data_IF_513880917669
#
_entry.id   IF_513880917669
#
_cell.length_a   1.000
_cell.length_b   1.000
_cell.length_c   1.000
_cell.angle_alpha   90.00
_cell.angle_beta   90.00
_cell.angle_gamma   90.00
#
_symmetry.space_group_name_H-M   'P 1'
#
loop_
_entity.id
_entity.type
_entity.pdbx_description
1 polymer ?
#
# COMPACT_ATOMS: atom_id res chain seq x y z
N UNK A 1 20.12 1.17 26.35
CA UNK A 1 19.37 2.11 25.56
C UNK A 1 17.86 2.74 25.71
N UNK A 2 17.83 3.76 25.30
CA UNK A 2 16.99 4.76 26.22
C UNK A 2 15.59 4.74 25.67
N UNK A 3 14.39 4.77 26.43
CA UNK A 3 13.46 5.58 25.71
C UNK A 3 12.99 6.69 24.82
N UNK A 4 12.05 6.68 24.04
CA UNK A 4 12.06 7.33 23.29
C UNK A 4 11.29 8.83 23.70
N UNK A 5 11.03 9.76 23.67
CA UNK A 5 10.42 10.86 24.15
C UNK A 5 8.78 10.65 24.64
N UNK A 6 8.39 10.66 25.89
CA UNK A 6 7.15 10.39 26.51
C UNK A 6 5.68 10.81 25.49
N UNK A 7 6.02 11.89 24.70
CA UNK A 7 5.08 12.53 23.55
C UNK A 7 5.34 11.79 22.12
N UNK A 8 6.05 10.37 22.47
CA UNK A 8 5.83 9.80 21.14
C UNK A 8 4.29 9.64 20.34
N UNK A 9 4.05 9.74 19.24
CA UNK A 9 2.93 9.54 18.81
C UNK A 9 3.18 8.47 17.74
N UNK A 10 2.82 7.22 17.41
CA UNK A 10 2.54 5.99 16.40
C UNK A 10 2.53 6.77 14.85
N UNK A 11 3.37 6.39 14.39
CA UNK A 11 2.77 7.10 12.67
C UNK A 11 1.42 7.39 12.13
N UNK A 12 0.58 8.18 11.84
CA UNK A 12 -0.70 7.68 11.40
C UNK A 12 -0.46 6.90 9.87
N UNK A 13 -1.99 6.15 9.83
CA UNK A 13 -2.34 5.80 9.12
C UNK A 13 -3.08 7.03 7.31
N UNK A 14 -1.60 6.31 6.40
CA UNK A 14 -1.49 7.06 5.27
C UNK A 14 -2.30 6.31 4.28
N UNK A 15 -3.72 7.29 4.29
CA UNK A 15 -4.83 5.91 3.15
C UNK A 15 -4.75 6.66 1.59
N UNK A 16 -4.81 5.54 0.47
CA UNK A 16 -4.39 6.15 -1.08
C UNK A 16 -5.60 6.88 -1.45
N UNK A 17 -6.81 7.07 -0.43
CA UNK A 17 -7.59 8.62 -1.43
C UNK A 17 -6.78 10.15 -0.51
N UNK A 18 -6.51 10.20 0.35
CA UNK A 18 -5.74 11.27 1.14
C UNK A 18 -4.33 11.50 0.49
N UNK A 19 -3.88 10.62 0.36
CA UNK A 19 -2.29 10.71 -0.55
C UNK A 19 -2.44 10.97 -1.90
N UNK A 20 -3.39 10.84 -2.65
CA UNK A 20 -3.56 11.36 -4.05
C UNK A 20 -4.54 12.69 -4.16
N UNK A 21 -4.88 13.28 -3.38
CA UNK A 21 -5.63 14.26 -3.65
C UNK A 21 -4.80 15.32 -2.43
N UNK A 22 -3.63 14.92 -2.00
CA UNK A 22 -2.39 15.84 -1.10
C UNK A 22 -1.24 15.88 -2.58
N UNK A 23 -1.19 14.32 -3.03
CA UNK A 23 0.03 14.66 -4.24
C UNK A 23 -0.46 15.46 -5.57
N UNK A 24 -2.27 15.65 -5.72
CA UNK A 24 -2.45 16.51 -6.91
C UNK A 24 -2.37 18.21 -6.38
N UNK A 25 -2.54 18.06 -5.29
CA UNK A 25 -2.66 19.60 -4.82
C UNK A 25 -1.20 20.67 -4.95
N UNK A 26 0.18 19.56 -4.85
CA UNK A 26 1.30 19.57 -4.31
C UNK A 26 1.66 19.81 -6.12
N UNK A 27 1.04 18.91 -6.87
CA UNK A 27 1.59 19.32 -8.32
C UNK A 27 0.87 20.68 -8.75
N UNK A 28 -0.35 20.99 -8.03
CA UNK A 28 -0.67 22.10 -8.67
C UNK A 28 -0.29 23.39 -8.09
N UNK A 29 0.52 23.62 -6.83
CA UNK A 29 1.27 25.02 -6.28
C UNK A 29 2.95 24.60 -6.52
N UNK A 30 3.18 23.78 -7.57
CA UNK A 30 4.61 23.84 -7.78
C UNK A 30 5.34 24.94 -8.78
N UNK A 31 4.11 25.99 -8.76
CA UNK A 31 4.70 27.35 -9.17
C UNK A 31 4.93 28.30 -8.33
N UNK A 32 5.00 28.32 -6.80
CA UNK A 32 4.75 29.19 -5.67
C UNK A 32 5.77 28.28 -4.85
N UNK A 33 7.08 29.12 -4.61
CA UNK A 33 8.03 29.11 -3.55
C UNK A 33 8.10 27.69 -2.38
N UNK A 34 8.67 27.04 -2.80
CA UNK A 34 9.21 26.01 -1.55
C UNK A 34 9.38 26.73 -0.51
N UNK A 35 9.11 27.33 0.39
CA UNK A 35 8.64 27.74 2.04
C UNK A 35 9.14 25.81 2.66
N UNK A 36 10.15 25.78 2.95
CA UNK A 36 10.82 24.22 3.42
C UNK A 36 10.23 24.10 4.80
N UNK A 37 9.31 23.71 5.05
CA UNK A 37 8.30 23.43 6.27
C UNK A 37 8.32 21.58 6.40
N UNK A 38 9.11 21.47 7.43
CA UNK A 38 9.05 20.00 8.28
C UNK A 38 7.99 19.00 8.02
N UNK A 39 7.87 18.18 6.83
CA UNK A 39 6.97 16.96 6.76
C UNK A 39 8.10 15.46 6.70
N UNK A 40 9.05 15.94 8.27
CA UNK A 40 9.93 14.50 8.49
C UNK A 40 8.11 13.88 8.75
N UNK A 41 8.53 12.68 8.66
CA UNK A 41 7.09 11.71 9.11
C UNK A 41 7.35 11.39 10.62
N UNK A 42 6.29 11.98 11.03
CA UNK A 42 6.23 12.49 12.55
C UNK A 42 5.93 10.94 13.23
N UNK A 43 7.10 10.43 14.00
CA UNK A 43 6.74 9.10 14.91
C UNK A 43 7.94 8.36 14.37
N UNK A 44 8.34 8.36 13.49
CA UNK A 44 9.25 7.21 12.66
C UNK A 44 11.20 8.14 13.02
N UNK A 45 11.38 7.18 13.82
CA UNK A 45 13.06 6.95 14.24
C UNK A 45 14.01 6.62 13.15
N UNK A 46 15.36 7.83 12.99
CA UNK A 46 15.87 8.02 11.94
C UNK A 46 16.63 6.43 11.28
N UNK A 47 16.71 5.59 12.73
CA UNK A 47 17.07 4.17 12.92
C UNK A 47 16.07 3.81 11.71
N UNK A 48 14.91 3.87 11.83
CA UNK A 48 13.68 3.06 11.19
C UNK A 48 13.57 3.64 9.74
N UNK A 49 14.17 4.83 9.04
CA UNK A 49 14.22 5.20 8.41
C UNK A 49 14.03 4.69 6.59
N UNK A 50 13.14 4.94 5.98
CA UNK A 50 13.31 4.27 4.87
C UNK A 50 14.81 4.26 3.86
N UNK A 51 15.81 5.21 3.82
CA UNK A 51 16.52 4.36 3.46
C UNK A 51 17.67 3.28 4.00
N UNK A 52 17.74 3.35 5.56
CA UNK A 52 18.22 2.39 6.06
C UNK A 52 17.45 1.19 6.45
N UNK A 53 16.08 1.17 5.55
CA UNK A 53 15.54 0.06 5.72
C UNK A 53 16.15 -0.33 4.10
N UNK A 54 16.27 0.14 2.97
CA UNK A 54 16.54 -0.43 2.05
C UNK A 54 17.87 -0.59 1.58
N UNK A 55 18.91 -0.13 2.59
CA UNK A 55 20.30 0.20 2.58
C UNK A 55 20.50 -1.71 3.41
N UNK A 56 19.39 -2.35 3.96
CA UNK A 56 19.49 -3.39 4.60
C UNK A 56 20.30 -3.11 5.94
N UNK A 57 20.11 -2.03 6.62
CA UNK A 57 20.70 -1.45 8.03
C UNK A 57 19.77 -1.73 8.93
N UNK A 58 19.10 -2.65 9.13
CA UNK A 58 17.42 -2.82 9.93
C UNK A 58 17.62 -4.68 10.02
N UNK A 59 17.11 -4.66 10.98
CA UNK A 59 16.76 -6.46 11.33
C UNK A 59 15.40 -6.61 11.70
N UNK A 60 15.07 -7.96 11.71
CA UNK A 60 13.47 -8.14 11.59
C UNK A 60 12.93 -7.68 12.75
N UNK A 61 12.00 -7.05 13.04
CA UNK A 61 10.77 -7.25 11.15
C UNK A 61 10.91 -6.35 10.25
N UNK A 62 11.75 -4.96 10.56
CA UNK A 62 12.12 -4.07 10.24
C UNK A 62 12.90 -4.07 8.23
N UNK A 63 13.44 -5.74 7.89
CA UNK A 63 14.25 -5.66 6.89
C UNK A 63 13.40 -5.23 5.66
N UNK A 64 14.21 -5.54 4.56
CA UNK A 64 13.71 -4.89 2.77
C UNK A 64 12.73 -6.04 2.71
N UNK A 65 13.54 -7.56 2.96
CA UNK A 65 12.14 -8.46 3.33
C UNK A 65 11.20 -8.39 3.88
N UNK A 66 10.85 -7.64 5.02
CA UNK A 66 9.30 -7.42 5.38
C UNK A 66 9.12 -6.58 5.21
N UNK A 67 9.70 -5.44 4.23
CA UNK A 67 8.84 -4.44 3.77
C UNK A 67 8.38 -4.76 2.45
N UNK A 68 8.76 -5.61 1.51
CA UNK A 68 8.43 -6.55 0.40
C UNK A 68 7.38 -7.27 0.80
N UNK A 69 7.50 -8.03 1.70
CA UNK A 69 6.41 -8.62 2.42
C UNK A 69 4.85 -8.33 2.48
N UNK A 70 5.42 -7.08 3.68
CA UNK A 70 4.02 -6.00 3.54
C UNK A 70 3.30 -5.36 2.29
N UNK A 71 4.43 -5.20 1.27
CA UNK A 71 3.53 -4.35 0.26
C UNK A 71 2.69 -5.72 -0.75
N UNK A 72 3.77 -7.26 -0.85
CA UNK A 72 2.28 -8.18 -1.51
C UNK A 72 1.72 -8.06 -0.65
N UNK A 73 1.44 -8.56 0.90
CA UNK A 73 0.13 -9.82 1.44
C UNK A 73 -0.77 -8.27 2.47
N UNK A 74 0.11 -7.14 2.43
CA UNK A 74 -1.15 -6.37 3.03
C UNK A 74 -1.30 -5.01 2.57
N UNK A 75 -0.35 -4.29 1.26
CA UNK A 75 -1.09 -2.93 1.07
C UNK A 75 -0.65 -3.13 -0.65
N UNK A 76 -0.85 -4.19 -0.91
CA UNK A 76 -0.52 -4.93 -2.58
C UNK A 76 0.06 -3.73 -3.72
N UNK A 77 0.81 -3.37 -3.38
CA UNK A 77 1.57 -2.50 -3.84
C UNK A 77 3.06 -2.52 -4.30
N UNK A 78 3.31 -3.70 -4.36
CA UNK A 78 5.19 -4.42 -4.28
C UNK A 78 5.58 -4.06 -5.35
N UNK A 79 5.10 -4.06 -6.68
CA UNK A 79 5.39 -3.18 -8.03
C UNK A 79 6.41 -2.08 -8.05
N UNK A 80 5.95 -1.44 -6.93
CA UNK A 80 6.25 0.12 -7.07
C UNK A 80 7.96 0.47 -6.18
N UNK A 81 7.89 -1.38 -4.91
CA UNK A 81 9.67 -0.95 -4.62
C UNK A 81 10.10 -2.03 -5.77
N UNK A 82 9.90 -3.25 -6.03
CA UNK A 82 10.24 -3.67 -7.51
C UNK A 82 10.70 -2.90 -8.55
N UNK A 83 10.18 -2.06 -9.21
CA UNK A 83 10.58 -0.99 -10.34
C UNK A 83 11.23 0.34 -9.10
N UNK A 84 11.07 0.37 -8.04
CA UNK A 84 12.27 1.34 -7.23
C UNK A 84 13.67 0.88 -7.27
N UNK A 85 13.84 -0.62 -6.90
CA UNK A 85 15.28 -1.48 -7.12
C UNK A 85 15.97 -1.56 -8.29
N UNK A 86 14.73 -1.90 -9.31
CA UNK A 86 15.16 -2.18 -10.60
C UNK A 86 15.48 -0.86 -11.28
N UNK A 87 15.50 0.63 -10.44
CA UNK A 87 15.76 1.64 -11.72
C UNK A 87 16.83 2.26 -10.84
N UNK A 88 17.43 1.82 -9.59
CA UNK A 88 18.61 2.00 -8.87
C UNK A 88 19.44 1.25 -9.81
N UNK A 89 19.24 -0.05 -9.79
CA UNK A 89 20.73 -1.04 -10.52
C UNK A 89 20.45 -0.92 -11.87
N UNK A 90 19.66 -0.59 -13.02
CA UNK A 90 19.20 0.11 -13.85
C UNK A 90 20.34 1.57 -14.18
N UNK A 91 20.15 2.94 -13.35
CA UNK A 91 21.19 3.39 -13.16
C UNK A 91 22.85 2.92 -12.97
N UNK A 92 23.50 2.01 -12.01
CA UNK A 92 24.29 1.72 -12.04
C UNK A 92 24.81 0.98 -13.21
N UNK A 93 24.29 0.08 -13.89
CA UNK A 93 24.48 -0.55 -14.89
C UNK A 93 24.55 0.36 -16.65
N UNK A 94 23.73 1.44 -16.40
CA UNK A 94 24.12 2.64 -16.93
C UNK A 94 25.11 2.82 -17.40
N UNK A 95 25.44 3.79 -15.79
CA UNK A 95 26.40 5.08 -15.81
C UNK A 95 27.58 3.63 -15.84
N UNK A 96 27.86 2.87 -16.16
CA UNK A 96 28.69 1.52 -16.29
C UNK A 96 29.10 0.97 -17.88
N UNK A 97 28.13 1.54 -18.64
CA UNK A 97 27.98 1.17 -19.87
C UNK A 97 28.91 1.80 -20.67
N UNK A 98 29.91 1.41 -22.05
CA UNK A 98 30.67 1.78 -22.67
C UNK A 98 30.37 3.60 -23.01
N UNK A 99 31.43 4.29 -23.42
CA UNK A 99 30.83 5.67 -24.09
C UNK A 99 30.39 5.69 -24.99
N UNK A 100 30.39 5.13 -26.12
CA UNK A 100 30.26 4.67 -27.53
C UNK A 100 28.85 4.18 -27.47
N UNK A 101 28.01 3.34 -26.45
CA UNK A 101 26.87 3.12 -26.57
C UNK A 101 26.09 4.09 -25.66
N UNK A 102 26.44 4.79 -24.66
CA UNK A 102 25.85 5.86 -23.94
C UNK A 102 25.56 7.19 -24.97
N UNK A 103 26.55 7.46 -25.95
CA UNK A 103 26.43 8.34 -27.18
C UNK A 103 24.97 8.30 -27.75
N UNK A 104 24.48 6.93 -27.99
CA UNK A 104 23.23 6.15 -29.00
C UNK A 104 21.95 6.71 -27.60
N UNK A 105 21.97 7.14 -26.76
CA UNK A 105 20.88 7.09 -25.78
C UNK A 105 21.04 8.86 -24.71
N UNK A 106 20.80 9.38 -25.77
CA UNK A 106 20.91 10.94 -25.13
C UNK A 106 20.07 11.10 -23.86
N UNK A 107 20.08 12.11 -23.03
CA UNK A 107 19.44 12.31 -21.86
C UNK A 107 18.03 12.74 -22.59
N UNK A 108 17.12 12.50 -21.85
CA UNK A 108 15.72 12.99 -21.57
C UNK A 108 16.16 14.29 -20.41
N UNK A 109 16.21 15.32 -21.07
CA UNK A 109 15.69 16.70 -20.36
C UNK A 109 14.32 17.01 -19.83
N UNK A 110 14.65 17.65 -18.55
CA UNK A 110 13.30 18.45 -17.92
C UNK A 110 12.25 19.11 -19.37
N UNK A 111 13.26 20.42 -19.68
CA UNK A 111 12.56 20.73 -20.59
C UNK A 111 11.52 20.12 -22.09
N UNK A 112 12.49 18.95 -21.96
CA UNK A 112 11.83 17.85 -22.99
C UNK A 112 10.29 16.78 -22.72
N UNK A 113 10.60 16.60 -21.37
CA UNK A 113 9.66 16.31 -20.35
C UNK A 113 8.07 17.26 -19.83
N UNK A 114 8.50 18.48 -19.57
CA UNK A 114 7.69 19.09 -19.74
C UNK A 114 6.52 19.91 -21.26
N UNK A 115 7.33 20.00 -21.88
CA UNK A 115 6.63 20.16 -23.59
C UNK A 115 5.95 18.89 -24.08
N UNK A 116 6.44 17.55 -23.88
CA UNK A 116 5.84 16.46 -23.62
C UNK A 116 4.25 16.69 -23.43
N UNK A 117 4.43 16.96 -21.94
CA UNK A 117 3.68 16.87 -21.12
C UNK A 117 2.43 18.15 -21.56
N UNK A 118 3.07 19.22 -21.97
CA UNK A 118 1.82 20.42 -22.24
C UNK A 118 1.18 20.10 -23.90
N UNK A 119 2.15 19.01 -24.48
CA UNK A 119 1.81 18.74 -25.86
C UNK A 119 0.22 17.83 -25.71
N UNK A 120 0.63 16.77 -24.64
CA UNK A 120 -0.48 15.87 -24.43
C UNK A 120 -1.70 16.50 -23.53
N UNK A 121 -1.36 17.66 -22.93
CA UNK A 121 -2.32 18.25 -22.52
C UNK A 121 -3.07 18.77 -23.20
N UNK A 122 -2.67 19.42 -24.39
CA UNK A 122 -3.14 20.27 -25.32
C UNK A 122 -4.58 19.28 -26.88
N UNK A 123 -3.42 18.00 -26.83
CA UNK A 123 -3.91 17.03 -27.47
C UNK A 123 -5.49 16.49 -26.83
N UNK A 124 -5.39 15.93 -25.49
CA UNK A 124 -6.65 15.62 -24.73
C UNK A 124 -7.46 16.87 -24.65
N UNK A 125 -7.23 18.03 -24.27
CA UNK A 125 -7.77 18.99 -24.80
C UNK A 125 -8.45 19.30 -25.81
N UNK A 126 -7.95 19.02 -26.92
CA UNK A 126 -8.53 19.25 -28.13
C UNK A 126 -9.48 18.04 -28.40
N UNK A 127 -9.13 16.91 -28.35
CA UNK A 127 -9.78 15.96 -28.67
C UNK A 127 -10.90 15.85 -27.19
N UNK A 128 -11.15 16.55 -26.26
CA UNK A 128 -12.67 16.97 -25.44
C UNK A 128 -13.56 18.14 -26.09
N UNK A 129 -12.82 18.82 -27.02
CA UNK A 129 -13.23 20.14 -28.29
C UNK A 129 -13.75 19.36 -28.66
N UNK A 130 -13.96 18.34 -29.77
CA UNK A 130 -13.77 17.87 -30.48
C UNK A 130 -14.85 16.84 -30.56
N UNK A 131 -15.28 16.09 -29.18
CA UNK A 131 -15.81 14.89 -29.18
C UNK A 131 -17.05 15.32 -28.64
N UNK A 132 -17.65 16.68 -28.45
CA UNK A 132 -18.58 17.78 -27.85
C UNK A 132 -19.65 16.52 -27.55
N UNK A 133 -19.67 15.98 -26.04
CA UNK A 133 -19.77 14.45 -25.45
C UNK A 133 -21.27 15.28 -24.83
N UNK A 134 -21.82 16.51 -25.05
CA UNK A 134 -23.46 16.98 -24.91
C UNK A 134 -24.12 15.95 -26.31
N UNK A 135 -23.57 16.40 -27.69
CA UNK A 135 -24.25 16.02 -28.53
C UNK A 135 -24.73 15.03 -28.52
N UNK A 136 -24.35 13.79 -28.36
CA UNK A 136 -24.47 12.23 -28.66
C UNK A 136 -25.52 11.96 -27.80
N UNK A 137 -25.44 12.98 -26.27
CA UNK A 137 -26.49 12.69 -25.24
C UNK A 137 -27.76 12.97 -25.86
N UNK A 138 -28.03 14.31 -26.61
CA UNK A 138 -28.71 14.99 -27.43
C UNK A 138 -29.56 14.41 -28.92
N UNK A 139 -28.69 13.49 -29.16
CA UNK A 139 -28.84 12.91 -30.39
C UNK A 139 -29.91 11.88 -30.57
N UNK A 140 -31.40 12.55 -30.98
CA UNK A 140 -32.84 11.88 -30.78
C UNK A 140 -33.72 11.97 -29.74
N UNK A 141 -33.05 13.32 -29.06
CA UNK A 141 -34.09 14.09 -28.17
C UNK A 141 -34.94 14.71 -28.39
N UNK A 142 -35.77 15.85 -27.94
CA UNK A 142 -36.73 16.81 -29.19
C UNK A 142 -35.27 18.50 -28.86
N UNK A 143 -34.50 17.79 -28.39
CA UNK A 143 -33.16 19.10 -28.75
C UNK A 143 -32.26 19.38 -29.90
N UNK A 144 -32.64 18.12 -30.14
CA UNK A 144 -31.84 17.81 -31.35
C UNK A 144 -31.88 19.14 -32.55
N UNK A 145 -31.36 20.20 -32.27
CA UNK A 145 -31.78 21.13 -33.11
C UNK A 145 -31.42 20.86 -34.70
N UNK A 146 -32.65 20.84 -35.68
CA UNK A 146 -33.05 20.40 -36.69
C UNK A 146 -32.25 21.22 -37.43
N UNK A 147 -31.07 21.04 -38.11
CA UNK A 147 -30.44 22.41 -39.32
C UNK A 147 -31.52 22.28 -40.43
N UNK A 148 -31.62 23.17 -40.80
CA UNK A 148 -32.64 23.92 -41.87
C UNK A 148 -32.69 23.17 -43.14
N UNK A 149 -33.78 22.22 -43.46
CA UNK A 149 -34.36 22.09 -44.61
C UNK A 149 -35.46 21.49 -44.70
N UNK A 150 -35.72 22.05 -46.19
CA UNK A 150 -37.03 21.85 -46.50
C UNK A 150 -37.96 20.57 -45.70
N UNK A 151 -39.12 20.56 -45.90
CA UNK A 151 -39.80 19.20 -45.66
C UNK A 151 -39.84 18.75 -46.79
N UNK A 152 -39.27 17.40 -46.77
CA UNK A 152 -39.44 16.12 -47.51
C UNK A 152 -40.78 15.37 -47.09
N UNK A 153 -41.73 15.43 -47.96
CA UNK A 153 -43.12 15.03 -47.46
C UNK A 153 -43.29 13.45 -47.87
N UNK A 154 -41.94 12.88 -48.30
CA UNK A 154 -41.65 11.90 -47.78
C UNK A 154 -40.57 10.87 -47.18
N UNK A 155 -40.97 10.79 -45.92
CA UNK A 155 -40.07 9.94 -44.68
C UNK A 155 -41.14 9.25 -44.34
N UNK A 156 -41.28 8.12 -44.43
CA UNK A 156 -42.11 6.85 -44.30
C UNK A 156 -42.37 6.88 -42.70
N UNK A 157 -43.45 6.64 -42.14
CA UNK A 157 -43.76 6.30 -41.02
C UNK A 157 -42.99 4.90 -40.50
N UNK A 158 -42.25 4.45 -39.22
CA UNK A 158 -42.10 3.44 -39.17
C UNK A 158 -43.32 2.63 -39.05
N UNK A 159 -42.96 1.34 -39.58
CA UNK A 159 -44.58 0.48 -39.29
C UNK A 159 -44.09 -1.10 -38.57
N UNK A 160 -45.33 -0.45 -37.67
CA UNK A 160 -45.18 -1.07 -35.93
C UNK A 160 -45.26 -2.93 -36.16
N UNK A 161 -45.31 -3.10 -37.26
CA UNK A 161 -45.21 -4.79 -37.24
C UNK A 161 -43.69 -5.62 -37.56
N UNK A 162 -42.78 -4.54 -37.31
CA UNK A 162 -41.17 -5.60 -37.69
C UNK A 162 -40.63 -6.40 -37.11
N UNK A 163 -41.26 -7.77 -37.00
CA UNK A 163 -40.69 -8.62 -36.33
C UNK A 163 -38.99 -8.57 -35.82
N UNK A 164 -38.46 -8.88 -34.54
CA UNK A 164 -36.72 -8.50 -34.69
C UNK A 164 -35.75 -9.64 -35.45
N UNK A 165 -34.86 -9.76 -35.85
CA UNK A 165 -33.95 -11.13 -36.21
C UNK A 165 -33.90 -11.71 -34.84
N UNK A 166 -33.66 -13.20 -35.07
CA UNK A 166 -33.69 -14.30 -33.94
C UNK A 166 -32.26 -13.93 -33.94
N UNK A 167 -31.61 -14.58 -32.85
CA UNK A 167 -30.23 -15.19 -32.80
C UNK A 167 -30.08 -16.39 -33.30
N UNK A 168 -28.84 -16.33 -33.79
CA UNK A 168 -28.20 -17.80 -33.93
C UNK A 168 -27.87 -18.15 -32.78
N UNK A 169 -27.77 -19.31 -32.29
CA UNK A 169 -27.57 -20.16 -31.55
C UNK A 169 -26.52 -20.93 -31.82
N UNK A 170 -25.12 -21.59 -31.76
CA UNK A 170 -24.73 -22.16 -32.35
C UNK A 170 -23.38 -21.75 -33.24
N UNK A 171 -21.93 -21.18 -32.61
CA UNK A 171 -20.81 -21.68 -32.76
C UNK A 171 -19.85 -20.98 -31.58
N UNK A 172 -19.52 -22.46 -30.47
CA UNK A 172 -18.52 -23.33 -29.94
C UNK A 172 -17.88 -22.21 -29.00
N UNK A 173 -17.60 -22.80 -27.71
CA UNK A 173 -16.86 -22.15 -26.83
C UNK A 173 -15.54 -22.47 -27.07
N UNK A 174 -14.64 -21.37 -27.74
CA UNK A 174 -13.21 -21.64 -27.22
C UNK A 174 -13.08 -21.94 -26.09
N UNK A 175 -12.84 -23.04 -25.28
CA UNK A 175 -12.14 -23.14 -24.17
C UNK A 175 -10.62 -22.37 -24.43
N UNK A 176 -10.48 -21.20 -23.31
CA UNK A 176 -8.62 -20.49 -23.60
C UNK A 176 -7.92 -21.61 -22.83
N UNK A 177 -7.81 -22.52 -24.12
CA UNK A 177 -6.62 -23.55 -23.50
C UNK A 177 -5.45 -23.03 -24.30
N UNK A 178 -4.39 -22.80 -23.20
CA UNK A 178 -3.01 -22.85 -23.50
C UNK A 178 -2.30 -23.36 -24.26
N UNK A 179 -2.45 -23.22 -25.38
CA UNK A 179 -1.78 -23.92 -26.76
C UNK A 179 -0.38 -23.52 -26.67
N UNK A 180 0.71 -24.49 -25.77
CA UNK A 180 2.09 -24.74 -25.29
C UNK A 180 3.08 -24.61 -27.13
N UNK A 181 2.83 -23.57 -27.99
CA UNK A 181 3.42 -23.68 -28.69
C UNK A 181 5.05 -23.23 -28.34
N UNK A 182 5.38 -24.41 -28.18
CA UNK A 182 7.40 -24.47 -28.16
C UNK A 182 7.46 -23.66 -29.24
N UNK A 183 8.32 -22.40 -28.45
CA UNK A 183 9.67 -21.67 -29.31
C UNK A 183 9.17 -20.11 -30.17
N UNK A 184 8.45 -19.69 -29.56
CA UNK A 184 8.35 -18.38 -30.15
C UNK A 184 9.00 -17.79 -28.87
N UNK A 185 9.77 -16.78 -29.18
CA UNK A 185 10.92 -16.21 -28.05
C UNK A 185 10.12 -15.35 -27.25
N UNK A 186 10.45 -15.43 -25.92
CA UNK A 186 9.59 -15.05 -25.09
C UNK A 186 9.96 -13.10 -25.07
N UNK A 187 11.11 -13.24 -25.40
CA UNK A 187 11.71 -11.95 -26.15
C UNK A 187 10.44 -11.25 -27.20
N UNK A 188 10.55 -12.00 -28.34
CA UNK A 188 8.99 -11.30 -29.49
C UNK A 188 8.24 -10.83 -28.60
N UNK A 189 7.89 -11.58 -27.51
CA UNK A 189 6.22 -10.86 -26.85
C UNK A 189 6.47 -9.79 -26.46
N UNK A 190 7.73 -9.66 -25.39
CA UNK A 190 7.38 -8.18 -24.57
C UNK A 190 7.95 -7.19 -25.82
N UNK A 191 8.53 -7.51 -26.58
CA UNK A 191 8.71 -6.21 -27.66
C UNK A 191 8.09 -5.95 -28.11
N UNK A 192 6.68 -6.94 -28.89
CA UNK A 192 5.24 -6.64 -29.56
C UNK A 192 4.37 -5.93 -28.24
N UNK A 193 4.46 -6.35 -27.06
CA UNK A 193 3.97 -5.41 -26.30
C UNK A 193 3.79 -4.29 -26.27
N UNK A 194 5.59 -3.57 -25.93
CA UNK A 194 5.95 -2.78 -25.83
C UNK A 194 5.24 -1.69 -26.93
N UNK A 195 5.91 -2.39 -28.30
CA UNK A 195 5.25 -1.36 -29.33
C UNK A 195 3.70 -1.29 -29.35
N UNK A 196 2.88 -1.47 -29.14
CA UNK A 196 1.46 -1.85 -28.75
C UNK A 196 1.01 -0.68 -27.71
N UNK A 197 2.14 -0.59 -26.25
CA UNK A 197 2.11 0.47 -25.56
C UNK A 197 2.49 1.69 -25.97
N UNK A 198 3.49 1.55 -26.77
CA UNK A 198 4.01 3.39 -27.23
C UNK A 198 2.96 3.49 -28.42
N UNK A 199 2.27 2.72 -29.33
CA UNK A 199 1.04 3.23 -30.45
C UNK A 199 0.11 4.13 -29.37
N UNK A 200 0.10 3.22 -28.48
CA UNK A 200 -1.60 3.69 -28.00
C UNK A 200 -1.18 4.52 -27.19
N UNK A 201 0.42 5.06 -26.51
CA UNK A 201 0.47 6.66 -25.93
C UNK A 201 0.57 7.70 -27.37
N UNK A 202 0.28 7.24 -28.40
CA UNK A 202 1.00 8.28 -29.62
C UNK A 202 2.04 8.36 -29.97
N UNK A 203 2.98 7.78 -29.36
CA UNK A 203 4.54 8.20 -29.08
C UNK A 203 4.98 7.42 -30.60
N UNK A 204 5.82 7.49 -30.89
CA UNK A 204 7.14 7.34 -32.34
C UNK A 204 7.28 6.09 -31.59
N UNK A 205 7.60 5.03 -32.87
CA UNK A 205 8.54 3.60 -32.60
C UNK A 205 9.77 3.98 -32.04
N UNK A 206 10.31 3.40 -30.80
CA UNK A 206 11.40 3.77 -30.45
C UNK A 206 12.76 2.70 -31.36
N UNK A 207 14.11 3.79 -31.34
CA UNK A 207 14.92 3.31 -32.08
C UNK A 207 15.75 1.87 -31.40
N UNK A 208 16.03 0.95 -31.91
CA UNK A 208 16.18 -0.27 -31.84
C UNK A 208 17.10 -0.42 -31.08
N UNK A 209 18.88 0.26 -31.73
CA UNK A 209 20.19 0.54 -31.74
C UNK A 209 20.69 0.74 -30.44
N UNK A 210 19.93 1.51 -29.78
CA UNK A 210 20.25 2.11 -28.06
C UNK A 210 20.60 0.82 -27.35
N UNK A 211 21.27 0.92 -26.46
CA UNK A 211 21.71 0.21 -24.99
C UNK A 211 20.65 -0.13 -24.50
N UNK A 212 20.99 -2.03 -24.05
CA UNK A 212 19.22 -1.93 -22.99
C UNK A 212 17.95 -2.18 -23.37
N UNK A 213 18.26 -1.67 -24.56
CA UNK A 213 16.48 -1.55 -24.99
C UNK A 213 15.46 -2.74 -25.33
N UNK A 214 16.00 -3.87 -25.50
CA UNK A 214 14.86 -5.00 -25.01
C UNK A 214 14.76 -5.15 -23.22
N UNK A 215 15.57 -4.54 -22.53
CA UNK A 215 15.49 -4.42 -20.75
C UNK A 215 14.40 -3.48 -20.58
N UNK A 216 14.59 -2.06 -21.24
CA UNK A 216 13.46 -0.99 -21.53
C UNK A 216 12.00 -1.69 -22.24
N UNK A 217 11.73 -2.39 -23.20
CA UNK A 217 10.85 -3.18 -23.48
C UNK A 217 10.41 -4.14 -22.63
N UNK A 218 10.92 -4.94 -21.87
CA UNK A 218 10.36 -5.73 -20.80
C UNK A 218 9.66 -4.74 -20.03
N UNK A 219 10.42 -3.73 -19.28
CA UNK A 219 10.03 -2.68 -17.81
C UNK A 219 8.69 -2.27 -18.72
N UNK A 220 8.17 -1.54 -19.69
CA UNK A 220 6.94 -1.52 -20.38
C UNK A 220 6.32 -2.38 -20.11
N UNK A 221 6.21 -3.70 -20.67
CA UNK A 221 5.62 -4.71 -20.71
C UNK A 221 5.09 -4.73 -19.21
N UNK A 222 6.15 -4.37 -18.37
CA UNK A 222 5.58 -5.37 -16.51
C UNK A 222 5.01 -4.57 -16.44
N UNK A 223 5.59 -3.36 -15.97
CA UNK A 223 5.38 -2.37 -14.86
C UNK A 223 4.44 -0.81 -16.14
N UNK A 224 4.72 -0.09 -17.08
CA UNK A 224 4.38 0.68 -17.91
C UNK A 224 2.62 0.29 -18.49
N UNK A 225 2.89 -0.44 -19.55
CA UNK A 225 1.69 -0.54 -20.07
C UNK A 225 0.08 -0.80 -19.23
N UNK A 226 -0.80 -0.05 -19.84
CA UNK A 226 -2.20 -0.73 -19.37
C UNK A 226 -2.44 -1.96 -19.58
N UNK A 227 -2.63 -2.43 -18.10
CA UNK A 227 -3.01 -3.90 -17.98
C UNK A 227 -1.57 -4.73 -18.00
N UNK A 228 -0.46 -4.46 -17.46
CA UNK A 228 0.84 -4.89 -17.19
C UNK A 228 0.21 -6.06 -15.80
N UNK A 229 0.80 -6.95 -15.74
CA UNK A 229 1.02 -7.62 -14.91
C UNK A 229 1.53 -7.35 -13.50
N UNK A 230 2.30 -6.21 -13.26
CA UNK A 230 2.61 -5.53 -12.54
C UNK A 230 2.70 -4.04 -12.41
N UNK A 231 1.44 -3.52 -13.16
CA UNK A 231 1.31 -2.39 -13.69
C UNK A 231 1.25 -1.26 -12.87
N UNK A 232 2.49 -0.30 -12.81
CA UNK A 232 2.75 0.73 -11.74
C UNK A 232 1.34 1.86 -11.24
N UNK A 233 0.95 2.40 -10.18
CA UNK A 233 -0.06 3.05 -9.49
C UNK A 233 0.19 4.55 -10.39
N UNK A 234 0.15 4.67 -11.01
CA UNK A 234 1.08 6.28 -12.38
C UNK A 234 -0.60 6.58 -12.70
N UNK A 235 -0.42 7.99 -12.76
CA UNK A 235 -1.33 8.77 -13.47
C UNK A 235 -1.12 8.52 -15.40
N UNK A 236 -2.41 8.54 -16.39
CA UNK A 236 -2.73 8.05 -17.28
C UNK A 236 -1.41 9.30 -18.52
N UNK A 237 -1.45 10.82 -17.44
CA UNK A 237 -0.70 11.53 -18.27
C UNK A 237 1.42 10.98 -17.99
N UNK A 238 1.63 10.84 -16.63
CA UNK A 238 3.08 10.19 -16.59
C UNK A 238 3.14 8.88 -17.43
N UNK A 239 2.38 8.45 -17.37
CA UNK A 239 2.42 7.03 -18.56
C UNK A 239 2.39 7.48 -19.88
N UNK A 240 1.99 7.77 -20.03
CA UNK A 240 1.96 8.37 -21.60
C UNK A 240 3.39 9.06 -21.60
N UNK A 241 3.58 10.30 -20.86
CA UNK A 241 4.79 11.11 -20.90
C UNK A 241 6.13 10.18 -21.22
N UNK A 242 6.34 9.19 -19.93
CA UNK A 242 7.02 8.08 -19.68
C UNK A 242 7.19 7.40 -20.76
N UNK A 243 6.02 7.20 -21.51
CA UNK A 243 6.80 6.27 -23.25
C UNK A 243 6.80 6.95 -24.34
N UNK A 244 6.70 8.35 -24.42
CA UNK A 244 7.38 9.50 -25.22
C UNK A 244 8.63 9.41 -25.17
N UNK A 245 9.03 9.49 -23.79
CA UNK A 245 10.45 9.50 -23.63
C UNK A 245 11.45 8.24 -23.72
N UNK A 246 10.79 7.41 -23.67
CA UNK A 246 11.04 5.72 -23.57
C UNK A 246 11.37 5.48 -25.25
N UNK A 247 10.42 6.13 -26.07
CA UNK A 247 10.49 6.18 -27.56
C UNK A 247 12.11 6.20 -27.83
N UNK A 248 12.07 7.64 -27.75
CA UNK A 248 13.26 8.40 -27.79
C UNK A 248 14.45 7.89 -26.94
N UNK A 249 14.71 7.44 -26.14
CA UNK A 249 16.19 6.92 -25.19
C UNK A 249 15.70 6.22 -24.52
N UNK A 250 17.16 5.63 -24.31
CA UNK A 250 16.73 4.38 -23.01
C UNK A 250 17.60 5.43 -21.48
N UNK A 251 18.05 6.29 -22.08
CA UNK A 251 19.15 6.69 -20.89
C UNK A 251 17.76 7.20 -19.57
N UNK A 252 17.75 6.47 -18.29
CA UNK A 252 17.45 6.48 -17.03
C UNK A 252 16.55 7.65 -16.88
N UNK A 253 16.78 8.62 -16.85
CA UNK A 253 15.57 10.41 -16.78
C UNK A 253 14.90 9.93 -17.42
N UNK A 254 14.61 9.35 -18.62
CA UNK A 254 13.27 8.81 -19.70
C UNK A 254 12.15 8.79 -18.31
N UNK A 255 12.77 7.76 -17.61
CA UNK A 255 11.71 7.51 -16.23
C UNK A 255 11.58 8.41 -15.03
N UNK A 256 12.25 9.41 -14.98
CA UNK A 256 12.18 10.61 -13.74
C UNK A 256 10.68 10.57 -13.41
N UNK A 257 10.10 10.74 -14.10
CA UNK A 257 8.76 11.20 -13.91
C UNK A 257 8.30 10.22 -12.99
N UNK A 258 8.12 9.16 -13.31
CA UNK A 258 7.61 8.00 -12.35
C UNK A 258 8.42 7.46 -11.39
N UNK A 259 9.74 7.75 -11.42
CA UNK A 259 10.47 7.26 -10.40
C UNK A 259 10.19 8.26 -9.11
N UNK A 260 10.08 9.36 -9.42
CA UNK A 260 9.46 10.97 -8.38
C UNK A 260 8.23 10.22 -7.69
N UNK A 261 7.56 10.11 -8.62
CA UNK A 261 5.88 9.63 -8.02
C UNK A 261 5.70 8.69 -7.36
N UNK A 262 6.67 7.14 -7.68
CA UNK A 262 6.83 6.28 -7.03
C UNK A 262 8.05 5.99 -5.59
N UNK A 263 8.67 6.84 -5.70
CA UNK A 263 9.77 7.45 -4.31
C UNK A 263 8.91 8.30 -3.52
N UNK A 264 8.14 8.62 -4.24
CA UNK A 264 6.97 9.89 -3.31
C UNK A 264 6.35 8.57 -2.35
N UNK A 265 5.66 7.82 -3.13
CA UNK A 265 4.61 6.85 -2.94
C UNK A 265 5.41 5.61 -1.37
N UNK A 266 6.00 5.62 -1.71
CA UNK A 266 7.40 4.57 -0.90
C UNK A 266 7.75 5.62 0.33
N UNK A 267 8.03 6.57 0.08
CA UNK A 267 8.30 7.27 1.44
C UNK A 267 7.61 7.82 2.35
N UNK A 268 6.43 8.12 1.38
CA UNK A 268 4.96 8.62 2.19
C UNK A 268 3.94 8.20 2.78
N UNK A 269 3.72 7.10 2.27
CA UNK A 269 2.82 6.56 2.54
C UNK A 269 2.99 5.26 3.13
N UNK A 270 3.82 4.13 1.52
CA UNK A 270 3.58 2.45 2.59
C UNK A 270 5.12 2.45 3.45
N UNK A 271 5.79 3.51 3.40
CA UNK A 271 7.23 3.09 4.48
C UNK A 271 6.28 3.54 5.75
N UNK A 272 5.78 4.82 6.27
CA UNK A 272 4.81 5.15 7.75
C UNK A 272 3.88 3.84 7.70
N UNK A 273 3.20 3.42 6.87
CA UNK A 273 2.11 2.43 7.08
C UNK A 273 3.10 1.02 7.27
N UNK A 274 3.79 0.71 6.88
CA UNK A 274 4.99 -0.21 7.13
C UNK A 274 5.13 -0.22 8.52
N UNK A 275 5.57 0.96 8.80
CA UNK A 275 6.74 0.79 10.53
C UNK A 275 5.20 0.71 11.09
N UNK A 276 4.24 1.71 11.27
CA UNK A 276 3.01 1.73 11.90
C UNK A 276 2.65 0.18 11.77
N UNK A 277 2.47 -0.31 11.20
CA UNK A 277 2.10 -2.00 11.34
C UNK A 277 2.85 -2.92 11.66
N UNK A 278 4.11 -2.89 11.85
CA UNK A 278 5.06 -3.54 12.33
C UNK A 278 5.23 -3.02 13.71
N UNK A 279 4.68 -1.89 14.22
CA UNK A 279 4.83 -1.41 15.81
C UNK A 279 3.84 -2.54 16.45
N UNK A 280 2.77 -3.10 15.37
CA UNK A 280 1.86 -4.10 16.24
C UNK A 280 2.82 -5.69 16.83
N UNK A 281 2.87 -5.83 17.66
CA UNK A 281 3.21 -7.08 18.31
C UNK A 281 2.34 -8.25 18.06
N UNK A 282 0.95 -8.32 18.29
CA UNK A 282 0.08 -9.38 18.22
C UNK A 282 -0.98 -9.54 16.84
N UNK A 283 -1.32 -9.98 16.38
CA UNK A 283 -1.78 -10.57 15.11
C UNK A 283 -3.34 -10.04 16.09
N UNK A 284 -4.31 -9.75 14.71
CA UNK A 284 -5.90 -9.28 14.70
C UNK A 284 -6.44 -9.55 16.22
N UNK A 285 -6.23 -11.39 16.50
CA UNK A 285 -7.31 -12.53 17.14
C UNK A 285 -6.60 -12.30 18.56
N UNK A 286 -5.63 -12.47 18.73
CA UNK A 286 -4.81 -12.02 20.16
C UNK A 286 -4.92 -10.55 20.83
N UNK A 287 -4.77 -9.66 19.32
CA UNK A 287 -5.15 -8.10 20.31
C UNK A 287 -6.82 -7.87 20.24
N UNK A 288 -8.06 -8.60 19.73
CA UNK A 288 -9.34 -8.41 20.09
C UNK A 288 -9.32 -9.60 21.10
N UNK A 289 -8.62 -10.68 21.71
CA UNK A 289 -8.62 -11.10 23.06
C UNK A 289 -7.97 -10.10 24.30
N UNK A 290 -6.82 -9.29 24.22
CA UNK A 290 -6.31 -8.71 24.74
C UNK A 290 -7.24 -7.36 25.01
N UNK A 291 -8.16 -6.43 24.16
CA UNK A 291 -8.75 -5.73 24.78
C UNK A 291 -10.32 -6.67 25.56
N UNK A 292 -10.76 -7.28 25.20
CA UNK A 292 -11.67 -8.28 26.01
C UNK A 292 -11.49 -8.19 27.36
N UNK A 293 -10.27 -9.09 27.41
CA UNK A 293 -9.45 -9.16 28.97
C UNK A 293 -9.28 -7.80 29.46
N UNK A 294 -9.00 -6.88 28.86
CA UNK A 294 -8.90 -5.45 29.35
C UNK A 294 -10.22 -4.74 29.97
N UNK A 295 -11.36 -4.79 29.38
CA UNK A 295 -12.90 -4.43 29.64
C UNK A 295 -12.98 -5.03 30.79
N UNK A 296 -12.73 -6.54 30.68
CA UNK A 296 -13.34 -7.96 31.43
C UNK A 296 -12.23 -7.23 33.14
N UNK A 297 -11.31 -7.73 33.09
CA UNK A 297 -10.39 -7.37 34.55
C UNK A 297 -11.45 -5.43 35.08
N UNK A 298 -11.51 -4.62 34.50
CA UNK A 298 -11.99 -3.28 34.91
C UNK A 298 -13.53 -3.52 35.08
N UNK A 299 -14.43 -4.60 34.35
CA UNK A 299 -15.73 -4.78 34.91
C UNK A 299 -15.73 -5.37 35.85
N UNK A 300 -14.53 -6.66 36.21
CA UNK A 300 -14.67 -7.32 37.84
C UNK A 300 -14.29 -6.60 38.45
N UNK A 301 -13.15 -5.21 38.75
CA UNK A 301 -12.56 -4.78 39.46
C UNK A 301 -13.21 -3.43 40.16
N UNK A 302 -14.61 -3.26 38.74
CA UNK A 302 -15.65 -2.38 39.21
C UNK A 302 -16.35 -2.91 40.05
N UNK A 303 -17.11 -4.04 40.11
CA UNK A 303 -17.58 -4.87 40.96
C UNK A 303 -17.00 -5.15 42.36
N UNK A 304 -16.19 -5.85 42.60
CA UNK A 304 -15.30 -5.81 43.81
C UNK A 304 -15.46 -4.63 44.32
N UNK A 305 -14.77 -3.24 43.53
CA UNK A 305 -15.27 -2.25 44.35
C UNK A 305 -16.74 -1.84 45.17
N UNK A 306 -17.57 -2.02 44.15
CA UNK A 306 -18.93 -1.97 44.60
C UNK A 306 -19.25 -2.88 45.89
N UNK A 307 -19.37 -4.15 45.93
CA UNK A 307 -19.28 -5.16 47.05
C UNK A 307 -18.50 -4.29 48.02
N UNK A 308 -16.99 -4.12 47.80
CA UNK A 308 -16.21 -3.60 49.07
C UNK A 308 -17.01 -2.43 49.63
N UNK A 309 -17.43 -1.23 48.82
CA UNK A 309 -18.27 -0.45 49.37
C UNK A 309 -19.14 -0.38 49.66
N UNK A 310 -20.38 -0.99 49.73
CA UNK A 310 -21.44 -1.78 50.85
C UNK A 310 -20.86 -2.44 51.69
N UNK A 311 -20.18 -3.34 51.42
CA UNK A 311 -19.76 -4.05 53.01
C UNK A 311 -19.50 -3.43 54.31
N UNK A 312 -19.22 -3.91 55.17
CA UNK A 312 -19.01 -3.83 56.44
C UNK A 312 -17.49 -3.43 56.45
N UNK A 313 -16.50 -3.90 55.68
CA UNK A 313 -15.25 -3.61 55.59
C UNK A 313 -14.61 -2.41 55.34
N UNK A 314 -13.52 -2.19 56.35
CA UNK A 314 -12.79 -0.75 56.21
C UNK A 314 -12.64 -0.54 54.83
N UNK A 315 -12.52 0.68 55.37
CA UNK A 315 -12.28 1.77 53.67
C UNK A 315 -10.94 1.69 53.04
N UNK A 316 -9.69 0.98 53.95
CA UNK A 316 -8.84 0.81 53.04
C UNK A 316 -8.77 -0.57 51.98
N UNK A 317 -9.80 -1.50 52.66
CA UNK A 317 -9.82 -2.60 51.59
C UNK A 317 -10.81 -2.23 50.02
N UNK A 318 -11.04 -1.35 50.57
CA UNK A 318 -11.52 -0.41 48.68
C UNK A 318 -10.02 0.01 47.83
N UNK A 319 -9.14 -0.02 48.36
CA UNK A 319 -7.86 0.29 47.65
C UNK A 319 -7.38 -1.28 46.80
N UNK A 320 -7.71 -2.13 47.13
CA UNK A 320 -7.55 -3.35 46.74
C UNK A 320 -7.38 -3.89 44.81
N UNK A 321 -9.22 -3.45 44.68
CA UNK A 321 -9.59 -3.38 43.35
C UNK A 321 -8.38 -2.45 42.35
N UNK A 322 -7.74 -1.59 42.85
CA UNK A 322 -6.57 -1.10 42.17
C UNK A 322 -6.15 -1.51 41.28
N UNK A 323 -5.51 -2.58 41.89
CA UNK A 323 -4.43 -3.60 40.92
C UNK A 323 -5.59 -3.89 39.84
N UNK A 324 -6.28 -4.00 39.89
CA UNK A 324 -7.02 -4.44 38.51
C UNK A 324 -7.57 -3.95 37.90
N UNK A 325 -7.91 -2.41 37.99
CA UNK A 325 -7.88 -1.01 37.67
C UNK A 325 -6.59 -0.73 36.45
N UNK A 326 -5.24 -1.21 37.11
CA UNK A 326 -4.26 -0.67 36.81
C UNK A 326 -3.65 -1.62 35.59
N UNK A 327 -4.28 -3.33 35.74
CA UNK A 327 -4.17 -4.20 34.64
C UNK A 327 -4.75 -4.01 33.85
N UNK A 328 -6.01 -3.95 33.85
CA UNK A 328 -7.23 -3.61 32.81
C UNK A 328 -6.73 -2.39 32.02
N UNK A 329 -6.88 -1.52 32.44
CA UNK A 329 -6.56 -0.17 32.00
C UNK A 329 -5.39 -0.07 31.02
N UNK A 330 -4.08 -0.48 31.62
CA UNK A 330 -2.79 -0.32 30.76
C UNK A 330 -3.07 -1.82 29.57
N UNK A 331 -3.56 -2.74 30.06
CA UNK A 331 -3.89 -3.86 28.59
C UNK A 331 -4.65 -3.00 27.71
N UNK A 332 -5.70 -2.66 28.19
CA UNK A 332 -7.16 -1.74 27.31
C UNK A 332 -6.06 -0.68 26.58
N UNK A 333 -5.52 0.22 27.05
CA UNK A 333 -4.97 1.15 26.08
C UNK A 333 -3.94 0.37 25.26
N UNK A 334 -2.86 -0.51 26.30
CA UNK A 334 -2.18 -1.40 25.34
C UNK A 334 -2.50 -1.86 23.84
N UNK A 335 -4.11 -2.98 24.29
CA UNK A 335 -4.35 -2.90 22.93
C UNK A 335 -5.11 -2.61 22.08
N UNK A 336 -5.46 -1.26 22.59
CA UNK A 336 -6.07 -0.28 21.51
C UNK A 336 -4.42 0.21 20.68
N UNK A 337 -3.68 0.48 20.81
CA UNK A 337 -2.39 0.74 20.43
C UNK A 337 -1.60 -0.76 19.09
N UNK A 338 -2.55 -1.86 19.66
CA UNK A 338 -2.04 -3.15 18.87
C UNK A 338 -0.96 -3.84 19.67
N UNK A 339 -0.85 -3.95 20.63
CA UNK A 339 0.07 -4.38 21.40
C UNK A 339 -0.78 -5.26 22.46
N UNK A 340 -0.21 -6.47 22.82
CA UNK A 340 -0.02 -7.47 23.66
C UNK A 340 0.84 -7.16 24.61
N UNK A 341 0.39 -7.16 25.81
CA UNK A 341 1.30 -6.26 26.76
C UNK A 341 2.43 -7.85 27.11
N UNK A 342 1.96 -9.07 27.44
CA UNK A 342 2.76 -10.34 27.65
C UNK A 342 3.80 -10.58 26.27
N UNK A 343 3.38 -10.14 25.28
CA UNK A 343 4.20 -9.98 24.02
C UNK A 343 5.16 -9.29 24.32
N UNK A 344 5.11 -8.19 24.77
CA UNK A 344 5.93 -6.74 24.97
C UNK A 344 6.94 -7.31 25.98
N UNK A 345 6.45 -7.70 26.95
CA UNK A 345 7.50 -8.41 27.93
C UNK A 345 8.61 -9.30 28.26
N UNK A 346 8.13 -10.31 27.01
CA UNK A 346 8.95 -11.02 26.22
C UNK A 346 9.74 -10.46 25.23
N UNK A 347 9.69 -9.77 24.77
CA UNK A 347 10.00 -8.55 23.02
C UNK A 347 9.75 -9.39 21.94
N UNK A 348 8.71 -9.85 22.12
CA UNK A 348 8.04 -11.00 21.17
C UNK A 348 7.05 -10.36 20.18
N UNK A 349 7.03 -11.09 18.99
CA UNK A 349 6.01 -10.41 18.59
C UNK A 349 5.33 -12.14 17.81
N UNK A 350 4.03 -12.05 17.11
CA UNK A 350 3.27 -12.78 16.46
C UNK A 350 4.29 -13.87 14.55
N UNK A 351 4.66 -14.33 14.54
CA UNK A 351 4.75 -15.05 13.46
C UNK A 351 4.00 -14.36 12.25
N UNK A 352 4.31 -13.85 11.25
CA UNK A 352 3.23 -13.52 10.37
C UNK A 352 2.33 -14.89 9.41
N UNK A 353 1.54 -14.54 9.10
CA UNK A 353 1.06 -16.22 7.85
C UNK A 353 1.55 -16.35 7.15
N UNK A 354 1.95 -15.64 6.12
CA UNK A 354 3.04 -16.59 5.46
C UNK A 354 4.70 -16.90 5.93
N UNK A 355 4.75 -16.09 7.54
CA UNK A 355 5.86 -16.67 7.47
C UNK A 355 6.02 -18.73 8.67
N UNK A 356 4.41 -18.66 8.72
CA UNK A 356 4.09 -19.51 9.45
C UNK A 356 4.44 -21.12 9.55
N UNK A 357 4.56 -21.35 8.18
CA UNK A 357 4.40 -22.59 7.76
C UNK A 357 5.67 -23.04 6.82
N UNK A 358 6.53 -22.28 7.12
CA UNK A 358 7.83 -22.01 5.82
C UNK A 358 8.51 -23.59 6.84
N UNK A 359 8.46 -24.76 6.62
CA UNK A 359 8.74 -25.79 6.41
C UNK A 359 10.19 -25.78 6.05
N UNK A 360 11.67 -26.03 7.25
CA UNK A 360 12.61 -26.11 7.00
C UNK A 360 12.74 -26.91 5.46
N UNK A 361 13.47 -26.20 4.08
CA UNK A 361 14.43 -26.59 3.09
C UNK A 361 13.51 -26.39 1.54
N UNK A 362 12.03 -26.16 1.90
CA UNK A 362 11.29 -25.85 0.26
C UNK A 362 11.17 -24.66 -0.24
N UNK A 363 10.63 -23.77 0.96
CA UNK A 363 10.03 -23.01 0.74
C UNK A 363 11.25 -20.87 0.63
N UNK A 364 12.19 -21.73 0.35
CA UNK A 364 13.04 -19.89 0.42
C UNK A 364 13.26 -19.45 -1.12
N UNK A 365 12.34 -20.43 -2.09
CA UNK A 365 12.72 -19.86 -3.47
C UNK A 365 11.52 -19.23 -3.37
N UNK A 366 10.46 -18.77 -3.48
CA UNK A 366 9.10 -17.69 -3.36
C UNK A 366 9.65 -16.55 -2.53
N UNK A 367 10.42 -16.40 -1.75
CA UNK A 367 11.05 -15.33 -1.33
C UNK A 367 12.29 -14.88 -2.14
N UNK A 368 12.64 -15.54 -2.91
CA UNK A 368 13.40 -14.95 -4.04
C UNK A 368 12.63 -14.48 -5.07
N UNK A 369 11.92 -15.05 -5.74
CA UNK A 369 10.78 -14.51 -7.08
C UNK A 369 10.01 -12.78 -6.28
N UNK A 370 10.00 -12.71 -5.41
CA UNK A 370 9.02 -11.41 -4.70
C UNK A 370 10.21 -10.02 -5.08
N UNK A 371 11.82 -10.37 -5.01
CA UNK A 371 12.84 -9.16 -5.30
C UNK A 371 12.69 -9.39 -7.28
N UNK A 372 12.64 -10.24 -7.96
CA UNK A 372 12.75 -10.53 -9.16
C UNK A 372 11.98 -8.75 -10.20
N UNK A 373 12.87 -8.53 -10.78
CA UNK A 373 12.40 -7.06 -11.65
C UNK A 373 11.03 -7.39 -12.61
N UNK A 374 11.67 -9.26 -13.27
CA UNK A 374 10.59 -9.42 -14.04
C UNK A 374 10.01 -10.74 -13.18
N UNK A 375 8.69 -10.94 -13.46
CA UNK A 375 7.95 -12.18 -13.55
C UNK A 375 6.15 -11.94 -13.45
N UNK A 376 5.58 -13.28 -13.15
CA UNK A 376 4.42 -12.70 -13.02
C UNK A 376 4.21 -12.10 -11.94
N UNK A 377 2.16 -11.36 -12.12
CA UNK A 377 1.88 -10.65 -11.34
C UNK A 377 2.18 -11.32 -9.99
N UNK A 378 2.22 -9.96 -8.68
CA UNK A 378 2.26 -10.33 -7.14
C UNK A 378 0.92 -11.24 -6.53
N UNK A 379 0.94 -11.53 -7.43
CA UNK A 379 -0.88 -12.32 -6.49
C UNK A 379 -0.57 -13.63 -5.79
N UNK A 380 -0.72 -13.58 -4.16
CA UNK A 380 -0.71 -14.51 -3.39
C UNK A 380 -1.53 -15.60 -3.11
N UNK A 381 -2.74 -15.02 -3.87
CA UNK A 381 -3.78 -15.47 -3.37
C UNK A 381 -4.55 -17.37 -3.23
N UNK A 382 -3.30 -17.56 -4.37
CA UNK A 382 -3.36 -19.62 -4.84
C UNK A 382 -2.55 -19.73 -3.40
N UNK A 383 -1.58 -18.74 -2.73
CA UNK A 383 -0.72 -19.73 -1.44
C UNK A 383 -1.23 -20.79 -0.91
N UNK A 384 -0.60 -21.55 -0.79
CA UNK A 384 -1.07 -22.78 0.04
C UNK A 384 -1.28 -22.09 1.93
N UNK A 385 -0.56 -21.57 1.95
CA UNK A 385 -0.78 -20.73 3.68
C UNK A 385 -2.04 -20.00 3.89
N UNK A 386 -2.53 -19.36 2.72
CA UNK A 386 -3.64 -18.48 2.67
C UNK A 386 -5.03 -19.39 2.97
N UNK A 387 -5.33 -20.58 2.42
CA UNK A 387 -6.23 -21.49 2.26
C UNK A 387 -6.04 -22.30 4.22
N UNK A 388 -4.52 -22.55 4.90
CA UNK A 388 -4.26 -22.84 6.13
C UNK A 388 -4.60 -21.82 7.13
N UNK A 389 -4.27 -20.96 7.08
CA UNK A 389 -4.33 -19.82 7.65
C UNK A 389 -6.02 -19.27 7.56
N UNK A 390 -6.91 -19.43 7.10
CA UNK A 390 -8.38 -18.98 6.85
C UNK A 390 -8.78 -19.96 8.06
N UNK A 391 -8.64 -21.32 7.69
CA UNK A 391 -9.05 -22.85 8.55
C UNK A 391 -9.14 -22.43 9.46
N UNK A 392 -8.10 -21.70 10.13
CA UNK A 392 -7.49 -21.99 11.32
C UNK A 392 -8.49 -21.32 12.25
N UNK A 393 -8.61 -22.07 13.43
CA UNK A 393 -9.58 -21.71 14.61
C UNK A 393 -9.09 -20.41 15.28
N UNK A 394 -9.99 -19.66 15.69
CA UNK A 394 -9.75 -18.21 16.29
C UNK A 394 -8.71 -18.44 17.47
N UNK A 395 -9.07 -19.76 18.24
CA UNK A 395 -8.31 -19.83 19.67
C UNK A 395 -6.65 -19.95 19.36
N UNK A 396 -6.63 -20.80 18.29
CA UNK A 396 -4.98 -21.37 17.97
C UNK A 396 -4.73 -19.59 17.53
N UNK A 397 -5.25 -18.61 16.75
CA UNK A 397 -4.51 -17.93 16.20
C UNK A 397 -4.22 -17.09 17.46
N UNK A 398 -4.83 -16.79 18.82
CA UNK A 398 -4.67 -15.70 19.54
C UNK A 398 -3.21 -17.08 20.12
N UNK A 399 -2.70 -18.16 19.88
CA UNK A 399 -1.87 -18.96 20.68
C UNK A 399 -0.66 -19.08 19.02
N UNK A 400 -0.87 -18.24 18.44
CA UNK A 400 0.09 -18.33 17.11
C UNK A 400 1.80 -18.41 17.72
N UNK A 401 2.69 -19.41 16.66
CA UNK A 401 3.74 -18.64 16.99
C UNK A 401 4.56 -17.73 17.03
N UNK A 402 5.26 -17.41 18.31
CA UNK A 402 6.12 -16.04 18.67
C UNK A 402 7.50 -16.02 18.24
N UNK A 403 7.96 -14.62 18.19
CA UNK A 403 9.15 -14.96 17.70
C UNK A 403 9.81 -13.49 18.34
N UNK A 404 11.31 -13.51 18.59
CA UNK A 404 11.63 -12.48 18.98
C UNK A 404 11.98 -11.63 18.64
N UNK A 405 11.57 -9.55 18.31
CA UNK A 405 11.69 -9.01 17.81
C UNK A 405 13.58 -8.79 17.71
N UNK A 406 13.78 -8.64 16.95
CA UNK A 406 15.18 -8.01 16.58
C UNK A 406 15.66 -6.78 16.80
N UNK A 407 14.79 -6.02 15.83
CA UNK A 407 14.93 -4.95 15.54
C UNK A 407 15.28 -3.72 17.19
N UNK A 408 16.06 -2.95 17.34
CA UNK A 408 16.25 -2.43 18.88
C UNK A 408 15.33 -1.28 18.89
N UNK A 409 15.33 -0.77 17.68
CA UNK A 409 14.24 1.15 17.25
C UNK A 409 12.71 0.56 17.70
N UNK A 410 12.39 -1.02 17.25
CA UNK A 410 11.32 -1.20 17.29
C UNK A 410 10.64 -1.82 19.07
N UNK A 411 11.71 -2.20 19.59
CA UNK A 411 11.63 -2.42 20.94
C UNK A 411 11.46 -0.94 21.65
N UNK A 412 12.50 -0.19 21.40
CA UNK A 412 12.56 1.11 21.88
C UNK A 412 10.60 1.98 22.10
N UNK A 413 10.64 1.85 20.39
CA UNK A 413 8.72 2.44 20.47
C UNK A 413 8.09 1.65 21.24
N UNK A 414 8.04 -0.02 21.20
CA UNK A 414 7.27 0.01 22.24
C UNK A 414 7.00 -0.41 23.43
N UNK A 415 8.77 -0.35 23.78
CA UNK A 415 8.83 0.23 25.45
C UNK A 415 8.07 1.49 25.60
N UNK A 416 8.02 2.69 24.72
CA UNK A 416 7.57 3.96 24.73
C UNK A 416 6.20 3.63 25.21
N UNK A 417 5.55 2.97 23.99
CA UNK A 417 4.15 3.07 24.26
C UNK A 417 3.67 2.32 25.27
N UNK A 418 4.18 0.90 26.13
CA UNK A 418 3.75 0.64 27.32
C UNK A 418 4.13 1.63 28.44
N UNK A 419 5.27 2.19 28.52
CA UNK A 419 5.17 2.95 29.69
C UNK A 419 4.23 4.13 29.35
N UNK A 420 3.81 4.86 28.32
CA UNK A 420 2.51 5.36 28.59
C UNK A 420 1.09 4.91 28.20
N UNK A 421 1.12 3.96 28.48
CA UNK A 421 -0.15 2.97 28.28
C UNK A 421 -0.11 2.73 30.33
N UNK A 422 0.95 2.47 31.00
CA UNK A 422 1.16 2.50 31.93
C UNK A 422 0.85 3.42 32.88
N UNK A 423 1.26 4.38 32.68
CA UNK A 423 0.59 6.10 33.00
C UNK A 423 -0.53 6.51 33.06
N UNK A 424 -1.16 6.30 31.83
CA UNK A 424 -2.60 6.51 31.60
C UNK A 424 -3.15 5.60 32.48
N UNK A 425 -3.21 4.06 33.03
CA UNK A 425 -3.72 2.83 34.03
C UNK A 425 -3.10 3.61 35.45
N UNK A 426 -2.07 4.13 35.55
CA UNK A 426 -2.19 4.71 37.27
C UNK A 426 -2.58 5.89 37.24
N UNK A 427 -3.27 6.91 36.66
CA UNK A 427 -3.67 8.11 37.05
C UNK A 427 -5.37 7.42 36.51
N UNK A 428 -5.61 6.74 35.82
CA UNK A 428 -6.96 6.18 35.84
C UNK A 428 -7.53 5.66 37.24
N UNK A 429 -6.38 4.17 38.05
CA UNK A 429 -6.72 3.66 39.03
C UNK A 429 -6.56 4.66 40.29
N UNK A 430 -6.08 5.41 40.37
CA UNK A 430 -5.78 6.68 41.32
C UNK A 430 -6.81 7.54 41.60
N UNK A 431 -7.83 8.02 39.90
CA UNK A 431 -9.04 8.56 40.66
C UNK A 431 -9.82 7.22 40.87
N UNK A 432 -10.10 6.61 40.60
CA UNK A 432 -10.95 5.65 40.50
C UNK A 432 -11.04 5.28 41.89
N UNK A 433 -9.90 4.55 42.32
CA UNK A 433 -9.53 4.36 43.46
C UNK A 433 -10.14 5.31 45.06
N UNK A 434 -9.33 6.68 44.14
CA UNK A 434 -9.69 7.85 45.56
C UNK A 434 -11.75 8.06 45.11
N UNK A 435 -12.07 7.74 44.71
CA UNK A 435 -13.71 7.52 44.62
C UNK A 435 -14.16 7.32 45.26
N UNK A 436 -14.43 5.54 45.40
CA UNK A 436 -13.97 4.45 46.29
C UNK A 436 -14.06 4.64 47.75
N UNK A 437 -12.84 5.29 48.07
CA UNK A 437 -12.75 5.17 49.33
C UNK A 437 -13.14 6.52 49.95
N UNK A 438 -13.46 7.32 49.37
CA UNK A 438 -14.27 8.65 49.82
C UNK A 438 -15.77 8.27 49.67
N UNK A 439 -16.38 7.63 48.87
CA UNK A 439 -17.56 7.11 49.38
C UNK A 439 -17.74 6.61 51.21
N UNK A 440 -18.87 6.65 51.65
CA UNK A 440 -19.35 6.82 52.52
C UNK A 440 -20.03 5.12 52.34
N UNK A 441 -19.70 4.69 53.63
CA UNK A 441 -20.07 2.85 53.40
C UNK A 441 -21.56 2.53 53.52
N UNK A 442 -22.32 1.80 52.49
CA UNK A 442 -23.55 1.71 52.86
C UNK A 442 -23.93 0.46 53.78
N UNK A 443 -23.09 -0.06 54.58
CA UNK A 443 -23.58 -1.22 56.00
C UNK A 443 -24.65 -2.27 55.11
N UNK A 444 -24.74 -2.77 54.13
CA UNK A 444 -25.73 -3.51 53.50
C UNK A 444 -25.44 -5.15 53.68
N UNK A 445 -24.34 -5.30 54.28
CA UNK A 445 -23.67 -6.84 54.41
C UNK A 445 -22.82 -6.82 55.76
#
# INVERSE_FOLDING_TARGET
MGLLSLTYRRPQYVDDSSFRDSASSLNEKSNSSLRSGRSGTTGIPESLAFDRIINGGTCPPCTVRDFMNYLIYIEHSAENLQFFLWIKDYEKRFANAKPSELALAPEWTQEMEDETIANLRKEKAGAFRQAKPGHEIFKGTDFEKKANGPPNPHAAEPNPFSTPPRTPAGQNDVDSLFSSSQGMSVVGTFRSQATEAFANAGAKQPFTIQPFREEIDRIVATYIMEGAPRQLNVSDRERNAVLHGLAYTTHPSALRIIFKSIDHSLRHQAHPNFIRWSICNGNPARVFFARFLGVFLIAASLVAAIILTLSSAPRGYRAIPAVGFVLGVSTLVAAWKGMCVVLHGMHHRHVRPWELFIDNEGECDLSKTSFESFGSGNSYETEPWVVKYEKRNTVRKVFDREVWIQEPALRQIQDTIFVQAMLCALLAAGVLTAIFVAVPGGKLM
#
